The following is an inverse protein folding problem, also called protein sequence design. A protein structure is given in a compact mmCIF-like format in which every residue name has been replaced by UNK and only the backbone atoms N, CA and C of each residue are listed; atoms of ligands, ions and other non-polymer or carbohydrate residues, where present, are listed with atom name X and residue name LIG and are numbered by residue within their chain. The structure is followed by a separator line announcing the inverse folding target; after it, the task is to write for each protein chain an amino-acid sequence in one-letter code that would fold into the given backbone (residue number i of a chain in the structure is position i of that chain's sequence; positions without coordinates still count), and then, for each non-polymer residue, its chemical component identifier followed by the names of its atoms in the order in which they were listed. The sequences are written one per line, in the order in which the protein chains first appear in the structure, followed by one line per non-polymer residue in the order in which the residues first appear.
data_IF_106286356530
#
_entry.id   IF_106286356530
#
_cell.length_a   1.000
_cell.length_b   1.000
_cell.length_c   1.000
_cell.angle_alpha   90.00
_cell.angle_beta   90.00
_cell.angle_gamma   90.00
#
_symmetry.space_group_name_H-M   'P 1'
#
loop_
_entity.id
_entity.type
_entity.pdbx_description
1 polymer ?
#
# COMPACT_ATOMS: atom_id res chain seq x y z
N UNK A 1 6.93 -0.52 13.75
CA UNK A 1 7.92 0.28 14.00
C UNK A 1 7.21 1.73 14.70
N UNK A 2 7.51 2.65 15.83
CA UNK A 2 7.01 3.27 16.36
C UNK A 2 6.44 4.37 15.61
N UNK A 3 4.87 5.19 15.57
CA UNK A 3 4.85 6.49 15.07
C UNK A 3 5.86 7.44 14.95
N UNK A 4 5.54 8.43 13.78
CA UNK A 4 6.66 9.47 13.65
C UNK A 4 8.00 9.14 12.75
N UNK A 5 8.39 7.83 13.16
CA UNK A 5 9.34 7.42 12.57
C UNK A 5 10.10 7.38 11.18
N UNK A 6 9.15 8.48 10.39
CA UNK A 6 8.91 8.81 9.21
C UNK A 6 9.19 7.46 7.88
N UNK A 7 8.37 6.23 8.27
CA UNK A 7 8.04 5.45 7.77
C UNK A 7 7.48 5.83 6.62
N UNK A 8 6.23 6.89 6.83
CA UNK A 8 5.29 7.62 5.09
C UNK A 8 6.30 7.92 4.18
N UNK A 9 7.44 8.71 5.22
CA UNK A 9 7.82 9.59 4.17
C UNK A 9 9.17 8.95 3.77
N UNK A 10 9.63 7.95 3.92
CA UNK A 10 10.64 6.90 3.19
C UNK A 10 9.85 6.20 2.11
N UNK A 11 8.29 5.60 2.32
CA UNK A 11 7.47 5.12 1.03
C UNK A 11 7.56 6.18 -0.20
N UNK A 12 6.99 8.01 0.36
CA UNK A 12 6.82 8.43 -0.83
C UNK A 12 7.89 9.17 -1.60
N UNK A 13 9.65 9.18 -0.89
CA UNK A 13 10.97 9.00 -1.36
C UNK A 13 11.21 8.07 -2.53
N UNK A 14 10.84 6.51 -2.08
CA UNK A 14 10.40 5.61 -2.75
C UNK A 14 9.59 5.47 -3.77
N UNK A 15 8.57 6.00 -4.21
CA UNK A 15 8.25 6.04 -5.03
C UNK A 15 8.58 7.08 -6.02
N UNK A 16 8.86 7.97 -5.48
CA UNK A 16 9.31 9.21 -6.79
C UNK A 16 10.55 8.47 -7.41
N UNK A 17 11.79 7.56 -6.44
CA UNK A 17 12.74 7.28 -7.34
C UNK A 17 12.32 6.43 -8.65
N UNK A 18 11.05 5.90 -8.17
CA UNK A 18 10.29 4.57 -8.78
C UNK A 18 9.76 4.95 -9.97
N UNK A 19 9.23 6.64 -10.36
CA UNK A 19 8.07 7.05 -10.78
C UNK A 19 6.83 6.35 -11.11
N UNK A 20 6.57 6.07 -9.67
CA UNK A 20 5.28 5.12 -9.06
C UNK A 20 4.30 6.54 -8.54
N UNK A 21 3.16 6.32 -8.92
CA UNK A 21 2.01 7.00 -7.73
C UNK A 21 2.26 6.71 -6.69
N UNK A 22 1.91 7.31 -5.37
CA UNK A 22 2.24 7.06 -4.38
C UNK A 22 0.81 7.33 -3.49
N UNK A 23 0.32 6.01 -2.99
CA UNK A 23 -1.30 6.02 -2.44
C UNK A 23 -0.86 5.74 -1.40
N UNK A 24 -1.72 6.58 -0.46
CA UNK A 24 -1.52 6.07 1.35
C UNK A 24 -3.33 5.59 1.76
N UNK A 25 -3.15 4.45 3.00
CA UNK A 25 -4.33 4.15 2.81
C UNK A 25 -4.38 3.77 4.60
N UNK A 26 -5.13 4.00 5.52
CA UNK A 26 -4.93 3.12 6.65
C UNK A 26 -5.95 2.02 7.02
N UNK A 27 -5.83 0.98 7.34
CA UNK A 27 -6.46 -0.16 7.35
C UNK A 27 -7.78 0.19 8.84
N UNK A 28 -7.68 0.90 9.50
CA UNK A 28 -8.28 1.32 11.04
C UNK A 28 -9.75 2.03 9.85
N UNK A 29 -9.91 2.52 9.23
CA UNK A 29 -10.32 3.34 8.27
C UNK A 29 -10.88 2.48 6.96
N UNK A 30 -9.91 2.20 6.51
CA UNK A 30 -9.74 1.44 5.11
C UNK A 30 -10.52 0.37 5.02
N UNK A 31 -11.33 0.52 3.38
CA UNK A 31 -11.98 -1.60 3.29
C UNK A 31 -11.16 -1.78 1.81
N UNK A 32 -11.21 -2.62 1.83
CA UNK A 32 -10.71 -3.78 0.70
C UNK A 32 -11.54 -3.21 -0.93
N UNK A 33 -12.12 -2.30 -0.68
CA UNK A 33 -12.78 -1.73 -1.84
C UNK A 33 -12.17 -0.47 -2.00
N UNK A 34 -12.10 0.27 -1.05
CA UNK A 34 -11.22 1.67 -1.22
C UNK A 34 -9.23 1.29 -2.09
N UNK A 35 -8.75 0.08 -1.63
CA UNK A 35 -8.13 -0.87 -1.71
C UNK A 35 -7.93 -1.15 -3.34
N UNK A 36 -9.18 -1.48 -3.93
CA UNK A 36 -8.84 -2.25 -5.43
C UNK A 36 -9.07 -0.68 -6.26
N UNK A 37 -10.33 0.47 -5.61
CA UNK A 37 -10.48 1.36 -6.34
C UNK A 37 -9.60 2.23 -6.62
N UNK A 38 -8.36 2.72 -5.93
CA UNK A 38 -7.16 2.70 -5.47
C UNK A 38 -5.84 1.84 -7.23
N UNK A 39 -6.39 0.33 -6.72
CA UNK A 39 -5.30 -0.33 -7.48
C UNK A 39 -5.76 -0.54 -9.10
N UNK A 40 -7.52 -0.23 -9.40
CA UNK A 40 -8.10 -0.24 -10.68
C UNK A 40 -7.52 1.26 -11.63
N UNK A 41 -6.59 2.11 -10.83
CA UNK A 41 -6.45 3.24 -11.10
C UNK A 41 -4.92 2.81 -12.15
N UNK A 42 -4.58 1.95 -11.45
CA UNK A 42 -3.37 1.45 -12.36
C UNK A 42 -3.15 1.08 -14.07
N UNK A 43 -4.26 1.00 -14.47
CA UNK A 43 -4.42 0.59 -15.83
C UNK A 43 -4.53 1.66 -16.20
N UNK A 44 -4.72 3.08 -15.90
CA UNK A 44 -5.16 4.21 -16.64
C UNK A 44 -4.27 5.24 -16.74
N UNK A 45 -2.92 4.74 -15.69
CA UNK A 45 -1.81 5.77 -15.88
C UNK A 45 -0.60 5.79 -16.65
N UNK A 46 -0.92 6.78 -17.60
CA UNK A 46 -0.08 6.89 -18.45
C UNK A 46 0.79 7.67 -18.19
N UNK A 47 2.28 7.22 -18.60
CA UNK A 47 3.30 8.12 -17.89
C UNK A 47 4.59 7.37 -16.15
N UNK A 48 3.41 6.85 -15.57
CA UNK A 48 3.77 6.58 -14.26
C UNK A 48 4.41 4.96 -14.42
N UNK A 49 5.47 4.32 -13.79
CA UNK A 49 5.76 2.97 -13.85
C UNK A 49 5.21 1.80 -12.67
N UNK A 50 3.48 2.47 -12.39
CA UNK A 50 2.59 1.35 -11.61
C UNK A 50 2.47 2.57 -10.18
N UNK A 51 2.11 2.12 -9.29
CA UNK A 51 1.27 2.61 -7.39
C UNK A 51 2.65 1.95 -7.04
N UNK A 52 2.59 2.51 -5.83
CA UNK A 52 2.99 2.49 -4.32
C UNK A 52 2.30 2.68 -3.69
N UNK A 53 1.67 1.68 -3.16
CA UNK A 53 0.28 1.31 -1.99
C UNK A 53 0.72 1.27 -0.79
N UNK A 54 0.90 2.73 0.12
CA UNK A 54 1.20 2.23 1.30
C UNK A 54 -0.09 2.13 2.83
N UNK A 55 0.05 1.00 3.20
CA UNK A 55 -1.01 0.58 4.52
C UNK A 55 -0.71 1.12 5.67
N UNK A 56 -1.26 1.77 6.27
CA UNK A 56 -0.98 1.63 7.70
C UNK A 56 -1.82 0.77 8.75
N UNK A 57 -1.35 0.02 9.60
CA UNK A 57 -2.14 -0.57 10.47
C UNK A 57 -2.30 -1.80 10.41
N UNK A 58 -1.86 -2.58 9.22
CA UNK A 58 -2.30 -3.52 8.49
C UNK A 58 -3.01 -4.66 9.38
N UNK A 59 -2.17 -4.82 10.78
CA UNK A 59 -2.98 -5.77 11.87
C UNK A 59 -4.61 -5.87 11.67
N UNK A 60 -5.22 -4.58 11.44
CA UNK A 60 -6.66 -4.16 11.22
C UNK A 60 -7.31 -4.74 10.29
N UNK A 61 -6.71 -5.26 9.19
CA UNK A 61 -6.98 -6.25 8.06
C UNK A 61 -7.07 -7.54 8.73
N UNK A 62 -8.18 -8.54 8.65
CA UNK A 62 -8.28 -10.02 9.07
C UNK A 62 -7.75 -10.70 7.93
N UNK A 63 -7.25 -11.86 7.91
CA UNK A 63 -6.40 -12.53 7.17
C UNK A 63 -6.93 -12.51 5.98
N UNK A 64 -8.78 -12.95 5.87
CA UNK A 64 -9.06 -12.64 3.81
C UNK A 64 -8.58 -11.94 3.16
N UNK A 65 -8.71 -10.04 3.73
CA UNK A 65 -8.58 -9.20 3.27
C UNK A 65 -6.83 -8.83 3.28
N UNK A 66 -5.74 -9.49 4.06
CA UNK A 66 -4.47 -9.29 3.93
C UNK A 66 -3.78 -10.76 2.65
N UNK A 67 -4.73 -11.67 2.77
CA UNK A 67 -4.65 -12.57 1.41
C UNK A 67 -4.81 -12.14 0.19
N UNK A 68 -6.19 -11.01 0.05
CA UNK A 68 -6.97 -10.50 -1.32
C UNK A 68 -5.52 -9.56 -1.48
N UNK A 69 -4.91 -9.03 -0.37
CA UNK A 69 -3.68 -7.64 -0.84
C UNK A 69 -2.78 -8.78 -1.62
N UNK A 70 -1.87 -9.25 -0.99
CA UNK A 70 -1.29 -10.82 -1.83
C UNK A 70 -1.19 -10.91 -3.34
N UNK A 71 -2.44 -11.21 -3.79
CA UNK A 71 -3.19 -11.27 -5.11
C UNK A 71 -2.47 -9.79 -6.12
N UNK A 72 -3.03 -9.03 -5.39
CA UNK A 72 -2.01 -7.72 -6.46
C UNK A 72 -0.95 -7.84 -6.47
N UNK A 73 -0.14 -8.60 -5.43
CA UNK A 73 1.10 -7.60 -5.20
C UNK A 73 1.98 -8.81 -6.31
N UNK A 74 1.35 -10.18 -7.02
CA UNK A 74 2.05 -11.01 -7.54
C UNK A 74 1.98 -10.19 -9.10
N UNK A 75 1.18 -9.64 -9.52
CA UNK A 75 1.16 -8.83 -10.73
C UNK A 75 2.16 -7.81 -10.93
N UNK A 76 2.49 -7.82 -10.15
CA UNK A 76 3.93 -6.47 -10.06
C UNK A 76 3.46 -5.39 -10.46
N UNK A 77 2.36 -4.51 -10.96
CA UNK A 77 1.67 -3.75 -10.87
C UNK A 77 1.46 -2.47 -10.04
N UNK A 78 1.69 -3.10 -8.64
CA UNK A 78 1.65 -2.63 -7.40
C UNK A 78 2.81 -3.28 -6.50
N UNK A 79 3.65 -2.28 -6.05
CA UNK A 79 4.37 -2.48 -4.90
C UNK A 79 4.12 -1.96 -3.65
N UNK A 80 3.56 -2.60 -2.38
CA UNK A 80 2.87 -2.44 -1.08
C UNK A 80 3.49 -2.37 -0.58
N UNK A 81 3.99 -1.57 0.50
CA UNK A 81 4.74 -0.86 1.82
C UNK A 81 3.00 -1.29 3.13
N UNK A 82 3.85 -1.70 4.45
CA UNK A 82 2.94 -2.28 5.45
C UNK A 82 3.59 -1.77 6.46
N UNK A 83 3.22 -0.75 7.13
CA UNK A 83 3.39 -0.70 8.81
C UNK A 83 2.80 -1.56 9.65
N UNK A 84 2.97 -1.74 10.46
CA UNK A 84 2.34 -1.99 11.95
C UNK A 84 2.90 -1.64 13.27
N UNK A 85 1.92 -1.30 14.03
CA UNK A 85 2.55 -0.76 15.65
C UNK A 85 2.66 -2.15 16.50
N UNK A 86 2.74 -3.43 15.84
CA UNK A 86 2.53 -4.31 16.43
C UNK A 86 3.14 -5.29 16.15
N UNK A 87 3.73 -6.26 16.67
CA UNK A 87 5.07 -7.03 16.47
C UNK A 87 4.30 -7.61 15.41
N UNK A 88 5.12 -8.55 14.28
CA UNK A 88 4.34 -9.11 12.72
C UNK A 88 4.53 -10.84 12.63
N UNK A 89 4.44 -11.17 14.37
CA UNK A 89 4.43 -12.67 14.34
C UNK A 89 3.10 -13.62 14.63
#
# INVERSE_FOLDING_TARGET
GPPGTGKTTVADIVAKRCNKLFYRINATVASLSDVRDILGQSETLIGSDGILLYIDEIQYFNKKQQQSLLEYVEDGRVTLICSTTENPY
#
